data_IF_590858668524
#
_entry.id   IF_590858668524
#
_cell.length_a   1.000
_cell.length_b   1.000
_cell.length_c   1.000
_cell.angle_alpha   90.00
_cell.angle_beta   90.00
_cell.angle_gamma   90.00
#
_symmetry.space_group_name_H-M   'P 1'
#
loop_
_entity.id
_entity.type
_entity.pdbx_description
1 polymer ?
#
# COMPACT_ATOMS: atom_id res chain seq x y z
N UNK A 1 0.00 -18.54 -4.80
CA UNK A 1 -1.86 -19.20 -5.47
C UNK A 1 -1.56 -17.98 -6.72
N UNK A 2 -0.22 -16.60 -6.48
CA UNK A 2 -0.79 -15.57 -7.85
C UNK A 2 -0.41 -16.02 -9.24
N UNK A 3 0.26 -17.14 -9.58
CA UNK A 3 -0.03 -17.76 -11.24
C UNK A 3 -1.80 -17.97 -11.47
N UNK A 4 -2.62 -18.30 -10.69
CA UNK A 4 -3.88 -18.22 -11.21
C UNK A 4 -4.29 -16.95 -11.12
N UNK A 5 -4.34 -16.38 -10.28
CA UNK A 5 -5.06 -14.43 -10.23
C UNK A 5 -4.21 -13.98 -11.74
N UNK A 6 -2.94 -14.32 -12.01
CA UNK A 6 -2.27 -13.63 -13.20
C UNK A 6 -3.17 -13.85 -14.68
N UNK A 7 -4.00 -15.02 -14.58
CA UNK A 7 -4.26 -15.69 -15.43
C UNK A 7 -5.63 -15.18 -15.62
N UNK A 8 -6.46 -15.01 -14.71
CA UNK A 8 -7.54 -14.48 -14.83
C UNK A 8 -7.60 -12.59 -14.84
N UNK A 9 -6.31 -12.69 -14.26
CA UNK A 9 -6.93 -10.59 -14.90
C UNK A 9 -6.25 -10.51 -16.37
N UNK A 10 -4.69 -11.08 -17.02
CA UNK A 10 -4.72 -11.94 -18.45
C UNK A 10 -6.13 -12.11 -19.46
N UNK A 11 -6.94 -13.22 -18.82
CA UNK A 11 -8.60 -13.46 -19.52
C UNK A 11 -9.49 -12.19 -19.87
N UNK A 12 -9.22 -11.39 -19.25
CA UNK A 12 -10.29 -9.85 -18.93
C UNK A 12 -9.52 -9.06 -20.10
N UNK A 13 -8.22 -8.69 -19.78
CA UNK A 13 -7.86 -7.43 -20.93
C UNK A 13 -7.50 -7.53 -22.06
N UNK A 14 -7.28 -8.92 -22.63
CA UNK A 14 -6.44 -9.60 -23.31
C UNK A 14 -5.12 -9.82 -23.14
N UNK A 15 -4.45 -11.03 -23.58
CA UNK A 15 -3.39 -11.28 -23.37
C UNK A 15 -1.63 -10.24 -23.51
N UNK A 16 -2.24 -9.65 -24.15
CA UNK A 16 -0.83 -9.03 -25.03
C UNK A 16 -0.89 -7.23 -24.22
N UNK A 17 -2.52 -6.58 -23.95
CA UNK A 17 -2.30 -5.52 -23.18
C UNK A 17 -2.31 -5.72 -21.73
N UNK A 18 -2.94 -6.89 -21.41
CA UNK A 18 -2.78 -7.05 -19.79
C UNK A 18 -1.36 -7.09 -19.87
N UNK A 19 -0.71 -8.07 -20.71
CA UNK A 19 0.80 -8.36 -20.34
C UNK A 19 2.29 -6.80 -20.25
N UNK A 20 1.63 -5.99 -21.32
CA UNK A 20 2.03 -4.69 -21.36
C UNK A 20 2.02 -4.05 -20.22
N UNK A 21 0.71 -4.03 -19.26
CA UNK A 21 0.65 -3.10 -18.01
C UNK A 21 0.98 -4.20 -17.35
N UNK A 22 0.82 -5.26 -16.81
CA UNK A 22 2.07 -5.98 -15.74
C UNK A 22 3.07 -5.46 -15.88
N UNK A 23 3.65 -5.63 -16.84
CA UNK A 23 5.68 -5.02 -17.05
C UNK A 23 5.55 -3.95 -16.82
N UNK A 24 4.73 -3.06 -16.76
CA UNK A 24 5.03 -1.43 -16.72
C UNK A 24 5.19 -1.59 -14.87
N UNK A 25 3.87 -2.03 -14.28
CA UNK A 25 3.62 -1.77 -13.07
C UNK A 25 4.67 -2.41 -12.19
N UNK A 26 4.75 -3.74 -12.45
CA UNK A 26 5.55 -4.68 -11.76
C UNK A 26 7.11 -4.00 -11.95
N UNK A 27 7.31 -3.69 -13.22
CA UNK A 27 8.92 -3.65 -13.20
C UNK A 27 9.16 -2.08 -12.54
N UNK A 28 8.09 -1.05 -13.15
CA UNK A 28 8.27 0.25 -12.18
C UNK A 28 8.34 0.30 -10.35
N UNK A 29 7.29 -0.84 -10.26
CA UNK A 29 7.16 -0.92 -8.43
C UNK A 29 8.58 -1.93 -7.90
N UNK A 30 9.19 -2.53 -8.74
CA UNK A 30 10.30 -3.05 -8.15
C UNK A 30 11.28 -2.09 -8.69
N UNK A 31 11.63 -1.00 -9.50
CA UNK A 31 12.57 -0.28 -9.64
C UNK A 31 12.53 0.76 -8.62
N UNK A 32 11.13 1.41 -8.37
CA UNK A 32 11.19 2.04 -7.08
C UNK A 32 11.24 1.41 -5.75
N UNK A 33 11.56 0.33 -5.36
CA UNK A 33 11.59 -0.85 -4.43
C UNK A 33 13.56 -0.59 -4.66
N UNK A 34 13.70 -1.11 -5.73
CA UNK A 34 15.04 -1.22 -5.47
C UNK A 34 15.86 0.13 -5.14
N UNK A 35 15.38 1.66 -5.55
CA UNK A 35 16.24 2.47 -5.05
C UNK A 35 15.64 2.78 -3.92
N UNK A 36 14.48 2.64 -3.08
CA UNK A 36 14.34 3.15 -2.16
C UNK A 36 15.06 1.96 -0.83
N UNK A 37 15.51 1.15 -0.91
CA UNK A 37 16.06 -0.08 -0.61
C UNK A 37 17.38 0.40 -0.20
N UNK A 38 18.08 1.70 -1.07
CA UNK A 38 19.09 1.96 -0.73
C UNK A 38 19.15 3.25 0.33
N UNK A 39 17.87 3.56 0.58
CA UNK A 39 17.63 4.50 1.82
C UNK A 39 17.52 3.23 2.91
N UNK A 40 18.09 4.20 4.16
CA UNK A 40 18.04 2.90 5.65
C UNK A 40 16.06 3.07 6.15
N UNK A 41 15.40 3.58 5.52
CA UNK A 41 13.97 3.35 5.96
C UNK A 41 13.37 2.24 6.58
N UNK A 42 12.61 2.56 7.80
CA UNK A 42 12.02 1.12 8.16
C UNK A 42 11.00 0.32 7.01
N UNK A 43 10.53 -0.69 7.88
CA UNK A 43 9.88 -1.72 6.75
C UNK A 43 8.75 -1.46 6.29
N UNK A 44 7.93 -0.38 6.91
CA UNK A 44 6.40 -0.36 6.93
C UNK A 44 6.26 1.47 6.11
N UNK A 45 7.43 2.49 6.15
CA UNK A 45 7.03 3.40 4.77
C UNK A 45 7.95 2.85 3.90
N UNK A 46 8.59 2.07 3.76
CA UNK A 46 9.36 1.46 2.53
C UNK A 46 7.56 1.01 2.07
N UNK A 47 7.14 0.22 2.51
CA UNK A 47 5.95 -0.55 1.03
C UNK A 47 4.98 0.51 0.98
N UNK A 48 4.42 1.22 1.72
CA UNK A 48 4.03 2.60 1.93
C UNK A 48 4.46 3.37 0.58
N UNK A 49 5.43 3.67 1.17
CA UNK A 49 6.06 4.52 -0.61
C UNK A 49 6.01 4.08 -1.86
N UNK A 50 6.25 2.03 -2.21
CA UNK A 50 6.10 1.73 -2.82
C UNK A 50 4.50 1.85 -3.34
N UNK A 51 3.39 1.65 -2.90
CA UNK A 51 2.10 1.62 -3.02
C UNK A 51 1.65 2.77 -3.51
N UNK A 52 2.04 3.75 -2.86
CA UNK A 52 1.70 5.21 -3.35
C UNK A 52 2.38 5.46 -5.03
N UNK A 53 3.80 5.43 -5.10
CA UNK A 53 4.48 5.27 -6.56
C UNK A 53 3.73 4.91 -7.36
N UNK A 54 3.13 3.19 -6.88
CA UNK A 54 2.44 2.26 -8.03
C UNK A 54 0.96 2.98 -8.17
N UNK A 55 0.28 3.68 -7.45
CA UNK A 55 -0.87 4.21 -7.37
C UNK A 55 -0.68 5.53 -8.46
N UNK A 56 0.32 6.53 -8.35
CA UNK A 56 0.59 7.05 -9.04
C UNK A 56 0.69 7.17 -10.65
N UNK A 57 1.74 5.79 -10.76
CA UNK A 57 1.54 5.43 -11.61
C UNK A 57 0.75 4.77 -13.03
N UNK A 58 -0.62 4.25 -12.25
CA UNK A 58 -1.51 3.87 -12.09
C UNK A 58 -2.68 5.19 -12.57
N UNK A 59 -3.03 6.17 -12.01
CA UNK A 59 -3.20 7.60 -11.97
C UNK A 59 -2.88 7.84 -13.28
N UNK A 60 -1.51 7.65 -13.72
CA UNK A 60 -0.78 8.44 -14.82
C UNK A 60 -1.36 7.80 -16.58
N UNK A 61 -1.57 6.49 -15.99
CA UNK A 61 -2.01 5.80 -16.91
C UNK A 61 -3.53 5.14 -17.18
N UNK A 62 -3.92 5.88 -16.39
CA UNK A 62 -5.64 6.28 -16.75
C UNK A 62 -6.23 7.49 -16.84
N UNK A 63 -4.86 8.61 -17.00
CA UNK A 63 -5.21 9.89 -17.51
C UNK A 63 -5.32 9.75 -19.20
N UNK A 64 -4.18 9.28 -19.12
CA UNK A 64 -3.36 8.64 -20.57
C UNK A 64 -4.42 8.04 -21.40
N UNK A 65 -5.03 6.93 -20.75
CA UNK A 65 -6.05 6.05 -21.12
C UNK A 65 -7.27 6.69 -21.63
N UNK A 66 -7.84 7.55 -20.77
CA UNK A 66 -9.26 8.12 -20.87
C UNK A 66 -8.88 9.49 -22.42
N UNK A 67 -7.69 9.93 -22.41
CA UNK A 67 -7.37 10.60 -23.34
C UNK A 67 -7.48 9.87 -24.67
N UNK A 68 -7.13 9.08 -24.76
CA UNK A 68 -7.21 7.87 -25.75
C UNK A 68 -8.49 7.03 -25.73
N UNK A 69 -9.78 7.17 -25.17
CA UNK A 69 -10.83 6.71 -25.48
C UNK A 69 -10.71 5.01 -25.38
N UNK A 70 -9.95 4.51 -24.24
CA UNK A 70 -9.82 3.01 -24.08
C UNK A 70 -10.08 2.93 -22.99
N UNK A 71 -11.44 1.88 -23.04
CA UNK A 71 -12.39 1.40 -22.53
C UNK A 71 -11.90 0.29 -21.26
N UNK A 72 -10.48 1.58 -20.53
CA UNK A 72 -9.89 0.25 -19.68
C UNK A 72 -10.61 -0.45 -18.12
N UNK A 73 -12.13 0.69 -18.19
CA UNK A 73 -12.96 0.65 -17.08
C UNK A 73 -13.28 -0.83 -16.58
N UNK A 74 -13.42 -2.08 -17.72
CA UNK A 74 -13.73 -3.07 -17.43
C UNK A 74 -12.72 -3.96 -16.70
N UNK A 75 -11.15 -3.56 -16.51
CA UNK A 75 -10.23 -4.31 -15.56
C UNK A 75 -10.15 -3.46 -14.54
N UNK A 76 -10.73 -2.54 -13.94
CA UNK A 76 -10.81 -2.28 -12.60
C UNK A 76 -11.75 -3.25 -11.80
N UNK A 77 -12.86 -3.49 -11.92
CA UNK A 77 -13.53 -4.79 -11.33
C UNK A 77 -13.22 -5.80 -10.59
N UNK A 78 -11.64 -6.18 -11.60
CA UNK A 78 -10.80 -7.21 -10.93
C UNK A 78 -9.70 -7.17 -9.71
N UNK A 79 -9.53 -5.52 -9.16
CA UNK A 79 -8.87 -5.64 -8.32
C UNK A 79 -9.31 -5.90 -6.99
N UNK A 80 -10.48 -5.78 -6.53
CA UNK A 80 -11.55 -6.27 -5.62
C UNK A 80 -10.99 -7.83 -5.56
N UNK A 81 -11.58 -8.59 -6.28
CA UNK A 81 -11.24 -9.79 -6.25
C UNK A 81 -9.89 -10.75 -5.97
N UNK A 82 -8.99 -10.09 -7.07
CA UNK A 82 -7.22 -10.03 -6.45
C UNK A 82 -6.65 -9.63 -5.19
N UNK A 83 -7.60 -8.83 -4.65
CA UNK A 83 -7.37 -8.45 -3.07
C UNK A 83 -7.69 -9.61 -2.24
N UNK A 84 -8.99 -10.02 -2.59
CA UNK A 84 -9.75 -10.51 -1.53
C UNK A 84 -9.10 -12.31 -1.65
N UNK A 85 -8.93 -12.63 -3.12
CA UNK A 85 -8.01 -13.74 -2.92
C UNK A 85 -7.07 -14.11 -2.36
N UNK A 86 -6.02 -12.88 -2.35
CA UNK A 86 -4.66 -12.55 -1.87
C UNK A 86 -4.99 -12.69 0.05
N UNK A 87 -5.96 -12.40 0.43
CA UNK A 87 -6.48 -11.89 1.33
C UNK A 87 -6.85 -13.59 2.13
N UNK A 88 -7.61 -13.81 1.83
CA UNK A 88 -7.77 -15.25 1.54
C UNK A 88 -6.52 -16.15 2.15
N UNK A 89 -5.45 -16.47 1.15
CA UNK A 89 -4.37 -17.19 1.31
C UNK A 89 -3.45 -16.81 2.04
N UNK A 90 -2.91 -14.82 2.34
CA UNK A 90 -2.25 -15.25 3.43
C UNK A 90 -3.34 -15.38 5.02
N UNK A 91 -4.34 -15.51 4.71
CA UNK A 91 -5.11 -15.22 6.47
C UNK A 91 -5.27 -17.17 6.36
N UNK A 92 -5.36 -17.84 5.28
CA UNK A 92 -4.78 -19.66 5.58
C UNK A 92 -3.71 -19.68 5.81
N UNK A 93 -2.61 -19.55 5.67
CA UNK A 93 -1.17 -19.38 5.61
C UNK A 93 -1.26 -18.94 7.27
N UNK A 94 -0.97 -17.72 7.88
CA UNK A 94 -1.63 -17.45 9.44
C UNK A 94 -2.54 -18.21 9.89
N UNK A 95 -3.30 -18.93 9.65
CA UNK A 95 -3.82 -19.90 10.47
C UNK A 95 -3.05 -21.18 10.46
N UNK A 96 -2.64 -21.73 9.93
CA UNK A 96 -1.63 -22.92 9.73
C UNK A 96 -0.55 -22.90 10.78
N UNK A 97 -0.20 -21.69 10.74
CA UNK A 97 1.19 -21.01 11.26
C UNK A 97 1.06 -20.88 12.60
N UNK A 98 0.15 -19.81 12.95
CA UNK A 98 -0.39 -19.08 14.50
C UNK A 98 -1.26 -19.61 14.70
N UNK A 99 -2.27 -20.67 14.57
CA UNK A 99 -3.23 -20.99 14.68
C UNK A 99 -4.57 -19.32 15.15
N UNK A 100 -5.81 -20.35 14.92
CA UNK A 100 -7.18 -19.39 14.61
C UNK A 100 -7.20 -18.29 15.73
N UNK A 101 -6.81 -18.17 16.68
CA UNK A 101 -7.00 -17.24 17.92
C UNK A 101 -6.37 -15.68 17.06
N UNK A 102 -4.85 -15.81 16.74
CA UNK A 102 -4.19 -14.86 16.63
C UNK A 102 -4.80 -14.28 15.36
N UNK A 103 -5.29 -15.06 14.16
CA UNK A 103 -5.52 -14.95 13.22
C UNK A 103 -7.33 -13.85 13.54
N UNK A 104 -7.92 -14.51 14.36
CA UNK A 104 -9.01 -13.19 14.64
C UNK A 104 -8.34 -12.06 14.94
N UNK A 105 -7.92 -12.38 15.85
CA UNK A 105 -7.49 -11.15 16.55
C UNK A 105 -6.85 -10.00 15.76
N UNK A 106 -6.12 -10.19 14.42
CA UNK A 106 -5.13 -9.42 13.38
C UNK A 106 -6.02 -9.04 12.49
N UNK A 107 -7.02 -10.18 11.82
CA UNK A 107 -8.02 -9.78 11.19
C UNK A 107 -8.86 -9.05 11.58
N UNK A 108 -9.56 -8.89 12.47
CA UNK A 108 -10.51 -7.87 13.53
C UNK A 108 -9.75 -6.68 13.49
N UNK A 109 -8.46 -6.64 13.82
CA UNK A 109 -7.68 -5.42 13.91
C UNK A 109 -7.75 -4.94 12.76
N UNK A 110 -7.43 -5.35 11.30
CA UNK A 110 -7.53 -5.03 10.43
C UNK A 110 -8.82 -4.60 9.46
N UNK A 111 -9.85 -5.11 9.97
CA UNK A 111 -11.42 -4.59 9.91
C UNK A 111 -11.78 -3.67 10.18
N UNK A 112 -11.28 -3.64 11.28
CA UNK A 112 -11.72 -2.14 12.09
C UNK A 112 -10.92 -1.25 11.56
N UNK A 113 -9.68 -1.03 11.24
CA UNK A 113 -8.95 -0.05 10.51
C UNK A 113 -9.54 0.33 9.40
N UNK A 114 -10.14 -0.97 8.58
CA UNK A 114 -10.76 -0.52 7.41
C UNK A 114 -11.75 0.39 7.30
N UNK A 115 -12.76 -0.75 7.90
CA UNK A 115 -13.57 0.27 8.40
C UNK A 115 -13.93 1.86 8.87
N UNK A 116 -12.92 2.14 9.40
CA UNK A 116 -12.33 3.68 9.49
C UNK A 116 -12.19 4.16 8.30
N UNK A 117 -11.21 3.42 7.73
CA UNK A 117 -10.54 4.28 6.28
C UNK A 117 -11.99 4.39 5.20
N UNK A 118 -12.92 3.26 5.58
CA UNK A 118 -14.09 3.35 4.55
C UNK A 118 -14.52 5.24 5.16
N UNK A 119 -15.06 5.36 6.57
CA UNK A 119 -15.69 6.54 6.69
C UNK A 119 -14.50 8.08 6.62
N UNK A 120 -13.30 7.85 6.20
CA UNK A 120 -12.38 8.78 6.23
C UNK A 120 -12.39 9.18 4.68
N UNK A 121 -12.34 7.70 3.87
CA UNK A 121 -12.32 7.67 2.18
C UNK A 121 -13.67 8.44 1.83
N UNK A 122 -14.40 8.37 2.44
CA UNK A 122 -16.20 8.27 2.08
C UNK A 122 -16.39 9.97 1.91
N UNK A 123 -15.41 10.71 2.77
CA UNK A 123 -15.52 12.41 2.92
C UNK A 123 -15.26 12.54 1.43
N UNK A 124 -16.79 13.37 1.26
CA UNK A 124 -16.55 14.25 -0.38
C UNK A 124 -15.51 14.78 -0.58
N UNK A 125 -14.88 15.81 0.96
CA UNK A 125 -13.68 16.38 0.66
C UNK A 125 -12.50 15.81 0.20
N UNK A 126 -12.35 14.74 0.62
CA UNK A 126 -11.08 13.68 0.55
C UNK A 126 -11.27 13.46 -0.43
N UNK A 127 -12.40 12.85 -1.36
CA UNK A 127 -12.50 12.29 -2.55
C UNK A 127 -11.87 13.51 -3.80
N UNK A 128 -12.75 15.19 -3.35
CA UNK A 128 -12.81 16.13 -4.33
C UNK A 128 -11.19 16.58 -4.15
N UNK A 129 -10.33 16.38 -3.26
CA UNK A 129 -8.81 16.75 -3.26
C UNK A 129 -8.22 16.15 -4.14
N UNK A 130 -7.98 14.79 -3.85
CA UNK A 130 -7.24 13.75 -4.35
C UNK A 130 -7.68 13.69 -6.16
N UNK A 131 -8.81 13.62 -6.45
CA UNK A 131 -9.23 13.59 -7.46
C UNK A 131 -8.97 14.79 -8.75
N UNK A 132 -8.88 16.21 -7.95
CA UNK A 132 -8.66 17.37 -8.41
C UNK A 132 -6.72 17.74 -8.19
N UNK A 133 -6.23 17.74 -7.56
CA UNK A 133 -5.28 17.52 -7.39
C UNK A 133 -4.13 16.14 -6.70
N UNK A 134 -3.93 15.41 -8.02
CA UNK A 134 -2.89 14.63 -7.96
C UNK A 134 -1.84 14.51 -7.35
N UNK A 135 -1.11 15.85 -6.97
CA UNK A 135 0.26 16.41 -6.76
C UNK A 135 0.04 16.39 -4.93
N UNK A 136 -1.29 16.13 -4.25
CA UNK A 136 -1.28 15.84 -2.80
C UNK A 136 -0.76 14.33 -2.58
N UNK A 137 -0.72 13.16 -3.70
CA UNK A 137 0.16 12.03 -3.20
C UNK A 137 1.65 12.05 -2.98
N UNK A 138 2.41 13.19 -4.04
CA UNK A 138 3.65 12.91 -3.87
C UNK A 138 3.99 14.12 -2.53
N UNK A 139 2.71 14.50 -2.01
CA UNK A 139 3.11 15.52 -0.58
C UNK A 139 3.00 14.42 0.57
N UNK A 140 1.66 13.57 0.61
CA UNK A 140 1.70 12.89 1.34
C UNK A 140 2.89 11.21 1.01
N UNK A 141 3.51 11.05 0.04
CA UNK A 141 4.79 10.11 -0.43
C UNK A 141 6.19 11.17 0.63
N UNK A 142 5.81 12.53 0.64
CA UNK A 142 7.02 13.26 1.30
C UNK A 142 7.23 12.98 3.00
N UNK A 143 6.15 13.24 3.01
CA UNK A 143 5.50 13.09 4.99
C UNK A 143 5.75 11.48 5.16
N UNK A 144 5.62 10.34 4.51
CA UNK A 144 5.79 9.16 4.91
C UNK A 144 7.00 8.95 4.52
N UNK A 145 8.01 9.45 3.77
CA UNK A 145 9.55 9.28 3.83
C UNK A 145 10.05 9.87 4.87
N UNK A 146 9.60 11.25 5.18
CA UNK A 146 10.13 11.77 6.35
C UNK A 146 9.74 11.23 7.62
N UNK A 147 8.57 10.44 7.73
CA UNK A 147 8.33 9.76 8.92
C UNK A 147 9.38 8.47 9.40
N UNK A 148 9.44 8.20 8.06
CA UNK A 148 10.05 6.75 7.97
C UNK A 148 11.19 6.72 8.08
N UNK A 149 12.29 8.11 8.12
CA UNK A 149 13.27 8.44 8.33
C UNK A 149 13.62 8.38 9.54
N UNK A 150 12.78 8.83 10.21
CA UNK A 150 13.10 9.34 11.76
C UNK A 150 12.76 7.80 12.33
N UNK A 151 13.73 7.74 12.81
CA UNK A 151 14.69 6.50 13.46
C UNK A 151 14.60 7.05 15.17
N UNK A 152 13.35 7.10 15.39
CA UNK A 152 12.72 8.03 16.58
C UNK A 152 12.43 6.50 17.37
N UNK A 153 13.53 6.37 18.26
CA UNK A 153 13.25 5.79 20.17
C UNK A 153 11.45 5.41 19.90
N UNK A 154 11.42 4.43 20.40
CA UNK A 154 10.06 4.21 21.28
C UNK A 154 9.82 5.56 21.90
N UNK A 155 8.73 5.74 21.87
CA UNK A 155 7.95 7.02 22.60
C UNK A 155 7.88 6.54 24.30
N UNK A 156 8.22 5.07 24.07
CA UNK A 156 8.16 4.25 25.68
C UNK A 156 8.88 4.36 26.16
N UNK A 157 10.80 4.23 25.64
CA UNK A 157 12.17 4.88 25.79
C UNK A 157 12.23 5.80 26.59
N UNK A 158 11.85 7.07 25.97
CA UNK A 158 11.90 8.24 26.65
C UNK A 158 11.11 8.51 28.50
N UNK A 159 10.11 7.53 27.94
CA UNK A 159 9.17 7.07 29.61
C UNK A 159 10.28 6.27 30.42
N UNK A 160 10.89 5.36 30.23
CA UNK A 160 11.63 4.20 30.41
C UNK A 160 12.94 5.01 31.06
N UNK A 161 13.46 6.26 30.06
CA UNK A 161 14.92 6.18 30.61
C UNK A 161 14.61 7.76 31.43
N UNK A 162 13.91 8.43 31.55
CA UNK A 162 13.90 9.11 32.48
C UNK A 162 14.39 9.46 33.77
N UNK A 163 14.95 7.95 34.90
CA UNK A 163 15.19 7.87 35.86
C UNK A 163 16.83 7.96 35.94
N UNK A 164 17.29 7.75 35.05
CA UNK A 164 19.06 7.65 35.26
C UNK A 164 19.66 8.69 34.41
N UNK A 165 18.83 10.02 34.15
CA UNK A 165 19.18 11.09 34.04
C UNK A 165 19.58 11.87 35.40
N UNK A 166 19.15 11.77 36.94
CA UNK A 166 18.98 12.40 38.05
C UNK A 166 19.98 11.71 38.78
N UNK A 167 21.32 10.66 38.59
CA UNK A 167 22.27 10.43 39.62
C UNK A 167 23.54 11.53 38.71
N UNK A 168 23.38 11.96 38.09
CA UNK A 168 25.14 12.26 37.65
C UNK A 168 24.81 14.11 37.82
N UNK A 169 23.88 14.47 39.23
CA UNK A 169 24.84 15.53 39.42
C UNK A 169 25.61 16.09 40.54
N UNK A 170 26.89 16.85 40.12
CA UNK A 170 27.47 16.98 40.65
C UNK A 170 27.39 18.55 41.68
#
# INVERSE_FOLDING_TARGET
FMPILLTMAFLQTQLITGLVIFLLVVGSGLLVRSYLSRLDLLLVPRISAVVIVVIGIMASVSIIGHMLHLEFARSITLFPTIILAWTVERLSVLWEEDGGKEVAIQTGGSLLAATFCYFVMGSRVLQYMVFTFPELLFIVLAIILLLGQYTGYRLSELRRFSPLSKEDAP
#
